data_IF_717881430163
#
_entry.id   IF_717881430163
#
_cell.length_a   1.000
_cell.length_b   1.000
_cell.length_c   1.000
_cell.angle_alpha   90.00
_cell.angle_beta   90.00
_cell.angle_gamma   90.00
#
_symmetry.space_group_name_H-M   'P 1'
#
loop_
_entity.id
_entity.type
_entity.pdbx_description
1 polymer ?
#
# COMPACT_ATOMS: atom_id res chain seq x y z
N UNK A 1 50.71 -4.02 -0.62
CA UNK A 1 49.66 -4.85 0.99
C UNK A 1 48.32 -3.78 0.73
N UNK A 2 48.74 -2.07 0.59
CA UNK A 2 47.37 -1.64 0.45
C UNK A 2 46.23 -1.91 -0.46
N UNK A 3 46.75 -1.55 -1.86
CA UNK A 3 45.68 -1.75 -3.14
C UNK A 3 44.73 -2.89 -2.91
N UNK A 4 45.27 -3.80 -2.37
CA UNK A 4 44.00 -5.04 -2.33
C UNK A 4 43.16 -4.78 -1.58
N UNK A 5 43.25 -4.13 -0.60
CA UNK A 5 42.83 -3.86 0.55
C UNK A 5 41.57 -2.77 0.20
N UNK A 6 41.85 -2.07 -0.65
CA UNK A 6 41.66 -0.72 -1.01
C UNK A 6 40.19 -1.14 -2.01
N UNK A 7 40.85 -2.25 -2.89
CA UNK A 7 40.01 -2.64 -4.16
C UNK A 7 38.27 -3.69 -3.75
N UNK A 8 39.15 -4.31 -2.60
CA UNK A 8 37.97 -5.20 -1.84
C UNK A 8 36.69 -4.58 -0.85
N UNK A 9 37.69 -3.66 -0.34
CA UNK A 9 36.60 -2.48 0.51
C UNK A 9 35.74 -1.55 -0.43
N UNK A 10 35.77 -1.23 -2.06
CA UNK A 10 35.24 -0.57 -2.50
C UNK A 10 34.18 -1.65 -3.61
N UNK A 11 34.59 -3.08 -3.80
CA UNK A 11 33.51 -3.67 -3.83
C UNK A 11 32.40 -4.32 -3.23
N UNK A 12 32.78 -4.05 -1.83
CA UNK A 12 31.94 -4.52 -0.62
C UNK A 12 31.22 -3.02 -0.78
N UNK A 13 31.68 -2.42 -0.81
CA UNK A 13 30.54 -1.11 -0.69
C UNK A 13 29.92 -1.15 -1.86
N UNK A 14 30.15 -1.43 -3.49
CA UNK A 14 29.13 -1.64 -4.33
C UNK A 14 28.55 -2.50 -4.00
N UNK A 15 28.70 -3.88 -3.21
CA UNK A 15 27.45 -4.62 -3.34
C UNK A 15 26.58 -4.29 -2.16
N UNK A 16 26.74 -3.89 -1.07
CA UNK A 16 26.27 -2.98 -0.05
C UNK A 16 25.17 -1.77 -0.59
N UNK A 17 25.98 -1.24 -1.68
CA UNK A 17 24.76 -0.03 -2.63
C UNK A 17 23.88 -0.33 -3.25
N UNK A 18 24.11 -2.00 -4.03
CA UNK A 18 23.03 -2.71 -4.97
C UNK A 18 22.36 -3.38 -3.73
N UNK A 19 22.63 -4.03 -2.68
CA UNK A 19 21.97 -4.54 -1.66
C UNK A 19 20.77 -3.90 -1.48
N UNK A 20 21.03 -2.02 -0.83
CA UNK A 20 19.87 -1.04 -0.07
C UNK A 20 18.90 -0.76 -1.45
N UNK A 21 20.06 -0.47 -2.67
CA UNK A 21 18.93 -0.05 -3.95
C UNK A 21 17.86 -1.03 -4.18
N UNK A 22 18.26 -2.33 -4.19
CA UNK A 22 17.21 -3.70 -4.20
C UNK A 22 16.42 -3.68 -3.26
N UNK A 23 16.28 -3.47 -1.92
CA UNK A 23 15.80 -3.86 -0.82
C UNK A 23 14.54 -2.76 -0.18
N UNK A 24 15.11 -1.67 -1.22
CA UNK A 24 13.90 -0.29 -0.88
C UNK A 24 12.94 -0.17 -1.62
N UNK A 25 11.76 -0.95 -0.63
CA UNK A 25 10.30 -1.19 -1.39
C UNK A 25 9.96 0.83 -1.01
N UNK A 26 9.81 1.21 -2.58
CA UNK A 26 8.80 2.40 -2.70
C UNK A 26 7.63 2.53 -2.57
N UNK A 27 6.40 3.63 -2.10
CA UNK A 27 6.05 3.33 -1.44
C UNK A 27 5.14 4.18 -3.05
N UNK A 28 4.39 3.62 -3.81
CA UNK A 28 3.67 4.63 -5.15
C UNK A 28 2.25 5.06 -4.59
N UNK A 29 1.90 6.41 -5.04
CA UNK A 29 0.65 7.00 -4.84
C UNK A 29 0.16 6.61 -3.61
N UNK A 30 0.74 7.04 -2.60
CA UNK A 30 0.38 7.11 -0.45
C UNK A 30 -0.56 7.94 -0.95
N UNK A 31 -1.73 7.47 -0.29
CA UNK A 31 -2.82 8.37 0.23
C UNK A 31 -3.03 8.52 1.89
N UNK A 32 -3.39 8.97 2.82
CA UNK A 32 -3.35 8.80 4.34
C UNK A 32 -5.01 9.70 4.22
N UNK A 33 -5.68 8.28 4.90
CA UNK A 33 -6.91 8.32 5.83
C UNK A 33 -6.86 8.65 7.38
N UNK A 34 -7.54 9.40 7.66
CA UNK A 34 -7.84 9.56 9.10
C UNK A 34 -8.90 9.73 9.87
N UNK A 35 -9.14 8.88 10.49
CA UNK A 35 -10.40 9.56 11.40
C UNK A 35 -10.04 9.32 13.23
N UNK A 36 -10.13 10.23 14.27
CA UNK A 36 -10.01 10.18 15.30
C UNK A 36 -8.20 9.62 15.35
N UNK A 37 -8.52 8.30 16.21
CA UNK A 37 -7.20 7.70 16.43
C UNK A 37 -6.63 6.61 15.72
N UNK A 38 -7.59 6.77 14.55
CA UNK A 38 -7.01 5.89 13.30
C UNK A 38 -6.41 6.70 12.45
N UNK A 39 -5.63 5.93 11.96
CA UNK A 39 -4.62 6.79 10.21
C UNK A 39 -4.82 5.74 9.43
N UNK A 40 -4.87 5.01 8.56
CA UNK A 40 -4.78 5.00 7.24
C UNK A 40 -3.91 5.41 6.55
N UNK A 41 -2.58 4.61 5.92
CA UNK A 41 -1.87 4.56 4.69
C UNK A 41 -2.34 3.91 3.77
N UNK A 42 -2.57 4.30 2.66
CA UNK A 42 -2.65 3.54 1.40
C UNK A 42 -2.01 3.29 0.31
N UNK A 43 -1.26 2.59 -0.07
CA UNK A 43 -0.01 2.84 -1.03
C UNK A 43 -0.11 1.62 -1.96
N UNK A 44 0.91 2.33 -3.27
CA UNK A 44 1.39 1.13 -4.15
C UNK A 44 2.56 0.18 -3.69
N UNK A 45 3.30 -0.87 -3.99
CA UNK A 45 4.61 -1.57 -4.34
C UNK A 45 4.41 -2.12 -5.40
N UNK A 46 5.52 -1.60 -6.20
CA UNK A 46 5.75 -2.27 -7.57
C UNK A 46 6.40 -3.13 -7.32
N UNK A 47 6.35 -4.70 -7.56
CA UNK A 47 6.84 -5.63 -8.03
C UNK A 47 7.35 -5.81 -9.17
N UNK A 48 8.10 -6.84 -9.46
CA UNK A 48 9.03 -7.19 -10.72
C UNK A 48 7.64 -7.30 -12.08
N UNK A 49 6.64 -8.18 -11.57
CA UNK A 49 5.51 -7.83 -12.71
C UNK A 49 4.65 -7.76 -12.39
N UNK A 50 4.09 -6.86 -11.23
CA UNK A 50 2.75 -6.95 -10.80
C UNK A 50 2.72 -5.76 -9.85
N UNK A 51 2.27 -4.76 -9.77
CA UNK A 51 1.73 -3.52 -8.84
C UNK A 51 0.75 -4.24 -7.65
N UNK A 52 1.05 -3.93 -6.79
CA UNK A 52 0.09 -4.45 -5.36
C UNK A 52 0.08 -3.53 -4.25
N UNK A 53 -1.56 -3.15 -3.77
CA UNK A 53 -2.15 -2.68 -3.30
C UNK A 53 -1.92 -2.72 -1.78
N UNK A 54 -1.51 -2.27 -0.87
CA UNK A 54 -1.19 -2.26 0.55
C UNK A 54 -1.99 -1.28 1.30
N UNK A 55 -2.44 -1.77 2.61
CA UNK A 55 -2.99 -0.37 3.38
C UNK A 55 -2.43 -1.06 5.05
N UNK A 56 -2.15 0.37 5.26
CA UNK A 56 -1.32 -0.25 6.93
C UNK A 56 -2.58 0.80 7.46
N UNK A 57 -2.48 0.29 8.67
CA UNK A 57 -3.65 0.54 9.86
C UNK A 57 -2.27 1.00 11.16
N UNK A 58 -2.77 2.47 11.12
CA UNK A 58 -2.32 3.03 12.34
C UNK A 58 -3.07 3.58 13.34
N UNK A 59 -3.04 3.02 14.75
CA UNK A 59 -3.76 3.24 15.86
C UNK A 59 -2.36 3.69 17.16
N UNK A 60 -3.05 4.89 18.10
CA UNK A 60 -1.54 4.92 19.06
C UNK A 60 -0.56 4.75 18.76
N UNK A 61 0.20 4.68 18.02
CA UNK A 61 1.20 4.56 17.30
C UNK A 61 1.73 3.50 17.16
N UNK A 62 1.10 2.18 17.22
CA UNK A 62 1.40 1.39 16.51
C UNK A 62 0.88 1.12 15.34
N UNK A 63 1.65 0.56 14.34
CA UNK A 63 1.52 -0.22 12.91
C UNK A 63 0.96 -1.05 12.63
N UNK A 64 -0.02 -1.73 11.55
CA UNK A 64 -0.10 -2.92 11.12
C UNK A 64 -0.57 -3.28 9.93
N UNK A 65 0.11 -3.63 8.88
CA UNK A 65 -0.57 -4.20 7.52
C UNK A 65 -1.56 -4.88 7.75
N UNK A 66 -2.90 -4.66 7.10
CA UNK A 66 -4.36 -5.14 7.25
C UNK A 66 -4.51 -5.67 5.66
N UNK A 67 -4.10 -5.21 4.84
CA UNK A 67 -4.69 -5.25 3.57
C UNK A 67 -3.27 -5.44 2.88
N UNK A 68 -3.26 -6.78 1.70
CA UNK A 68 -2.39 -6.77 0.74
C UNK A 68 -3.18 -7.36 -0.62
N UNK A 69 -2.79 -7.06 -1.70
CA UNK A 69 -3.84 -7.74 -2.63
C UNK A 69 -3.23 -7.08 -4.02
N UNK A 70 -3.70 -7.97 -5.22
CA UNK A 70 -2.84 -7.48 -6.56
C UNK A 70 -4.80 -7.14 -7.18
N UNK A 71 -4.81 -5.57 -7.11
CA UNK A 71 -6.13 -5.25 -7.67
C UNK A 71 -5.86 -3.74 -8.85
N UNK A 72 -6.98 -3.53 -9.48
CA UNK A 72 -7.14 -2.92 -10.24
C UNK A 72 -6.88 -1.04 -9.49
N UNK A 73 -6.91 -1.32 -8.41
CA UNK A 73 -6.95 -0.37 -7.87
C UNK A 73 -7.97 -0.35 -6.69
N UNK A 74 -7.61 0.21 -5.22
CA UNK A 74 -9.21 0.61 -4.61
C UNK A 74 -9.90 1.52 -4.66
N UNK A 75 -11.20 1.05 -4.78
CA UNK A 75 -12.34 1.77 -5.33
C UNK A 75 -12.45 2.82 -4.42
N UNK A 76 -12.57 2.31 -2.95
CA UNK A 76 -13.11 3.58 -1.92
C UNK A 76 -12.85 2.87 -0.79
N UNK A 77 -12.14 3.62 0.54
CA UNK A 77 -12.07 3.41 2.05
C UNK A 77 -13.07 4.39 2.59
N UNK A 78 -13.68 3.67 3.70
CA UNK A 78 -14.69 4.26 4.53
C UNK A 78 -14.42 3.68 5.52
N UNK A 79 -14.10 4.94 6.58
CA UNK A 79 -14.09 4.80 8.04
C UNK A 79 -14.68 5.31 9.02
N UNK A 80 -15.04 4.31 9.68
CA UNK A 80 -15.80 4.29 10.75
C UNK A 80 -14.88 4.68 12.36
N UNK A 81 -15.54 4.58 13.59
CA UNK A 81 -15.19 5.20 14.96
C UNK A 81 -13.83 4.16 14.74
N UNK A 82 -14.01 2.14 14.80
CA UNK A 82 -13.52 1.03 14.98
C UNK A 82 -13.86 0.48 13.85
N UNK A 83 -14.01 0.80 12.83
CA UNK A 83 -14.27 0.04 11.18
C UNK A 83 -13.63 0.79 9.96
N UNK A 84 -12.98 -0.22 9.25
CA UNK A 84 -12.71 0.26 8.15
C UNK A 84 -13.20 -0.96 6.95
N UNK A 85 -13.62 -0.31 6.10
CA UNK A 85 -14.09 -0.81 4.60
C UNK A 85 -13.44 -0.40 3.76
N UNK A 86 -13.03 -1.36 2.86
CA UNK A 86 -12.39 -1.58 1.98
C UNK A 86 -13.44 -2.05 0.54
N UNK A 87 -13.40 -0.80 -0.48
CA UNK A 87 -13.99 -0.93 -1.52
C UNK A 87 -13.19 -1.42 -2.35
N UNK A 88 -13.63 -2.65 -2.88
CA UNK A 88 -12.18 -2.90 -3.94
C UNK A 88 -13.12 -3.42 -5.40
N UNK A 89 -12.68 -3.16 -6.73
CA UNK A 89 -12.80 -4.38 -7.87
C UNK A 89 -12.52 -5.19 -8.25
N UNK A 90 -12.81 -6.57 -8.06
CA UNK A 90 -12.22 -7.52 -8.06
C UNK A 90 -10.63 -7.90 -7.89
N UNK A 91 -10.90 -8.09 -6.59
CA UNK A 91 -9.05 -8.65 -5.71
C UNK A 91 -8.76 -9.61 -6.13
N UNK A 92 -7.43 -9.78 -5.76
CA UNK A 92 -6.87 -10.66 -5.90
C UNK A 92 -6.21 -11.13 -4.46
N UNK A 93 -7.03 -11.01 -3.10
CA UNK A 93 -6.04 -11.01 -1.81
C UNK A 93 -5.35 -11.74 -1.40
N UNK A 94 -3.76 -11.06 -1.15
CA UNK A 94 -3.14 -11.94 -0.76
C UNK A 94 -3.01 -12.19 0.81
N UNK A 95 -3.47 -11.23 1.65
CA UNK A 95 -3.63 -10.68 3.09
C UNK A 95 -4.29 -9.53 3.13
N UNK A 96 -5.51 -10.17 4.43
CA UNK A 96 -6.63 -9.21 5.43
C UNK A 96 -6.56 -9.52 6.69
N UNK A 97 -6.30 -9.02 7.48
CA UNK A 97 -6.69 -9.01 8.50
C UNK A 97 -8.19 -8.74 8.72
N UNK A 98 -8.70 -9.87 9.55
CA UNK A 98 -9.86 -9.62 9.54
C UNK A 98 -10.38 -8.79 10.88
N UNK A 99 -9.37 -8.38 11.97
CA UNK A 99 -9.65 -7.65 13.31
C UNK A 99 -8.02 -6.84 13.90
N UNK A 100 -7.57 -5.92 13.66
CA UNK A 100 -6.34 -5.44 14.13
C UNK A 100 -6.50 -4.24 15.24
N UNK A 101 -5.90 -3.91 16.51
CA UNK A 101 -5.98 -2.35 16.53
C UNK A 101 -7.19 -1.92 16.71
N UNK A 102 -7.92 -3.02 17.67
CA UNK A 102 -9.38 -2.55 17.84
C UNK A 102 -10.11 -2.20 17.01
N UNK A 103 -9.68 -2.28 15.94
CA UNK A 103 -10.55 -1.80 14.42
C UNK A 103 -11.11 -3.49 13.96
N UNK A 104 -12.41 -3.36 13.17
CA UNK A 104 -12.74 -4.22 12.46
C UNK A 104 -12.61 -4.01 10.76
N UNK A 105 -12.15 -5.14 10.43
CA UNK A 105 -11.70 -4.75 8.70
C UNK A 105 -12.52 -5.38 7.53
N UNK A 106 -13.33 -4.94 6.48
CA UNK A 106 -14.14 -5.30 5.82
C UNK A 106 -14.18 -5.26 4.58
N UNK A 107 -14.26 -6.04 3.84
CA UNK A 107 -14.31 -5.84 2.47
C UNK A 107 -15.60 -5.79 1.90
N UNK A 108 -15.68 -5.02 0.83
CA UNK A 108 -16.93 -4.77 -0.21
C UNK A 108 -16.53 -4.93 -1.06
N UNK A 109 -16.70 -5.98 -2.23
CA UNK A 109 -16.22 -6.51 -3.65
C UNK A 109 -17.81 -6.17 -3.95
N UNK A 110 -18.55 -5.44 -4.09
CA UNK A 110 -20.43 -5.69 -4.66
C UNK A 110 -19.94 -4.46 -5.96
N UNK A 111 -18.76 -3.71 -6.08
CA UNK A 111 -18.28 -2.62 -6.93
C UNK A 111 -18.77 -3.31 -8.42
N UNK A 112 -19.50 -2.72 -9.20
CA UNK A 112 -19.35 -3.27 -10.29
C UNK A 112 -18.45 -2.68 -11.52
N UNK A 113 -17.73 -3.47 -12.82
CA UNK A 113 -17.26 -2.67 -13.65
C UNK A 113 -17.78 -1.45 -13.68
N UNK A 114 -19.04 -0.90 -14.43
CA UNK A 114 -19.57 0.47 -14.41
C UNK A 114 -19.46 1.49 -13.55
N UNK A 115 -19.54 1.01 -12.25
CA UNK A 115 -19.06 2.27 -11.29
C UNK A 115 -17.37 2.26 -10.78
N UNK A 116 -16.75 1.13 -11.24
CA UNK A 116 -15.20 1.23 -11.13
C UNK A 116 -14.70 1.98 -12.47
N UNK A 117 -15.08 1.95 -13.49
CA UNK A 117 -14.81 2.33 -14.80
C UNK A 117 -14.94 3.66 -15.20
N UNK A 118 -16.61 4.41 -14.49
CA UNK A 118 -16.90 5.87 -14.57
C UNK A 118 -16.12 6.84 -13.12
N UNK A 119 -15.74 6.20 -12.27
CA UNK A 119 -14.76 6.96 -10.97
C UNK A 119 -13.02 7.08 -11.72
N UNK A 120 -12.52 5.99 -12.48
CA UNK A 120 -11.54 6.55 -12.99
C UNK A 120 -11.23 6.96 -14.62
N UNK A 121 -12.43 7.36 -14.79
CA UNK A 121 -12.51 8.19 -16.29
C UNK A 121 -11.72 9.49 -16.10
N UNK A 122 -10.90 9.41 -17.20
CA UNK A 122 -10.15 11.00 -17.12
C UNK A 122 -11.26 12.35 -16.94
N UNK A 123 -12.14 12.26 -17.28
CA UNK A 123 -12.97 13.91 -17.26
C UNK A 123 -13.40 13.60 -15.39
N UNK A 124 -13.18 12.52 -14.89
CA UNK A 124 -13.57 12.80 -13.47
C UNK A 124 -12.10 12.74 -12.48
N UNK A 125 -11.08 13.32 -13.00
CA UNK A 125 -10.08 13.03 -12.05
C UNK A 125 -9.85 14.55 -10.97
N UNK A 126 -10.42 15.14 -11.49
CA UNK A 126 -10.95 16.77 -10.60
C UNK A 126 -11.37 16.24 -9.51
N UNK A 127 -12.22 15.30 -9.27
CA UNK A 127 -13.02 15.13 -7.88
C UNK A 127 -12.17 14.12 -6.83
N UNK A 128 -10.91 13.89 -7.40
CA UNK A 128 -10.06 12.45 -6.88
C UNK A 128 -8.77 12.99 -6.64
N UNK A 129 -8.57 14.12 -6.66
CA UNK A 129 -7.26 14.81 -6.20
C UNK A 129 -7.66 15.41 -4.85
N UNK A 130 -7.55 14.89 -3.57
CA UNK A 130 -7.12 15.57 -2.53
C UNK A 130 -6.01 15.59 -1.57
#
# INVERSE_FOLDING_TARGET
MKIRYFILFFLILISVGIYVAFFYEKHLDEKVYKNGDITLKVYKISRISTVHDYIDLERWGYCKNIYEANTGGIYNIILKKDMVIIQTYKAGIYELAAKTLETEIKIDSSITTYRYMKKFQPQNAKYYKQ
#
